data_IF_345575537215
#
_entry.id   IF_345575537215
#
_cell.length_a   1.000
_cell.length_b   1.000
_cell.length_c   1.000
_cell.angle_alpha   90.00
_cell.angle_beta   90.00
_cell.angle_gamma   90.00
#
_symmetry.space_group_name_H-M   'P 1'
#
loop_
_entity.id
_entity.type
_entity.pdbx_description
1 polymer ?
#
# COMPACT_ATOMS: atom_id res chain seq x y z
N UNK A 1 8.91 20.71 15.50
CA UNK A 1 9.14 19.81 15.11
C UNK A 1 7.80 18.56 15.41
N UNK A 2 8.15 18.14 16.79
CA UNK A 2 7.35 17.36 17.39
C UNK A 2 5.82 17.88 17.01
N UNK A 3 5.48 18.83 17.26
CA UNK A 3 3.92 19.35 17.34
C UNK A 3 3.43 19.68 15.97
N UNK A 4 4.51 19.76 15.21
CA UNK A 4 4.26 19.30 13.38
C UNK A 4 4.14 18.44 13.27
N UNK A 5 4.68 16.87 13.29
CA UNK A 5 4.49 15.84 12.99
C UNK A 5 2.83 15.41 13.50
N UNK A 6 2.71 15.42 14.84
CA UNK A 6 1.22 15.43 15.44
C UNK A 6 0.22 16.00 14.61
N UNK A 7 0.33 17.26 14.11
CA UNK A 7 -0.67 18.25 12.92
C UNK A 7 -0.42 17.66 12.38
N UNK A 8 0.37 16.99 11.42
CA UNK A 8 0.27 15.73 9.78
C UNK A 8 0.17 14.87 10.05
N UNK A 9 0.01 14.06 10.94
CA UNK A 9 -1.00 12.86 11.25
C UNK A 9 -2.35 13.29 11.10
N UNK A 10 -2.81 13.82 12.46
CA UNK A 10 -3.94 14.46 12.51
C UNK A 10 -4.39 14.62 10.97
N UNK A 11 -3.85 15.60 10.38
CA UNK A 11 -4.45 16.07 8.70
C UNK A 11 -3.91 14.81 7.46
N UNK A 12 -3.57 13.73 7.87
CA UNK A 12 -3.49 12.69 7.17
C UNK A 12 -4.89 11.58 7.40
N UNK A 13 -4.76 11.62 8.27
CA UNK A 13 -5.89 10.62 9.35
C UNK A 13 -7.26 11.46 8.76
N UNK A 14 -7.96 12.84 8.87
CA UNK A 14 -8.66 13.67 9.19
C UNK A 14 -8.89 13.68 7.45
N UNK A 15 -7.94 13.57 6.61
CA UNK A 15 -7.80 14.10 4.32
C UNK A 15 -8.32 12.34 4.16
N UNK A 16 -8.56 11.40 5.04
CA UNK A 16 -8.49 9.64 4.71
C UNK A 16 -6.81 9.70 3.78
N UNK A 17 -6.32 10.38 3.07
CA UNK A 17 -4.81 10.11 2.75
C UNK A 17 -4.52 8.70 3.36
N UNK A 18 -4.29 8.82 4.25
CA UNK A 18 -3.21 7.53 4.82
C UNK A 18 -3.83 6.33 5.30
N UNK A 19 -5.99 6.91 6.02
CA UNK A 19 -6.63 5.38 5.51
C UNK A 19 -6.53 4.73 3.73
N UNK A 20 -6.66 5.47 2.44
CA UNK A 20 -6.77 5.06 1.35
C UNK A 20 -5.42 4.20 1.23
N UNK A 21 -3.92 5.08 1.30
CA UNK A 21 -2.95 4.18 1.59
C UNK A 21 -2.77 2.73 2.06
N UNK A 22 -3.60 3.09 3.73
CA UNK A 22 -3.25 1.84 4.58
C UNK A 22 -4.39 0.86 3.62
N UNK A 23 -5.44 0.80 3.41
CA UNK A 23 -6.67 -0.07 3.14
C UNK A 23 -6.36 -0.54 1.54
N UNK A 24 -5.70 0.43 0.52
CA UNK A 24 -5.31 -0.39 -0.72
C UNK A 24 -4.39 -1.03 -0.47
N UNK A 25 -3.44 -0.86 0.20
CA UNK A 25 -2.12 -1.21 0.07
C UNK A 25 -2.37 -3.23 0.56
N UNK A 26 -2.87 -3.04 2.10
CA UNK A 26 -3.44 -4.23 2.51
C UNK A 26 -4.69 -4.74 1.19
N UNK A 27 -5.53 -4.47 0.66
CA UNK A 27 -6.49 -4.61 -0.26
C UNK A 27 -5.39 -5.51 -1.16
N UNK A 28 -4.79 -4.87 -1.66
CA UNK A 28 -3.85 -6.08 -3.00
C UNK A 28 -2.87 -7.05 -2.33
N UNK A 29 -2.59 -6.65 -0.86
CA UNK A 29 -1.89 -7.93 -0.03
C UNK A 29 -2.75 -9.06 0.41
N UNK A 30 -3.59 -8.80 0.58
CA UNK A 30 -4.85 -9.77 0.99
C UNK A 30 -5.37 -10.65 -1.00
N UNK A 31 -5.86 -9.58 -1.61
CA UNK A 31 -6.19 -10.30 -2.62
C UNK A 31 -5.29 -10.81 -3.83
N UNK A 32 -4.25 -10.87 -3.60
CA UNK A 32 -3.03 -11.38 -4.16
C UNK A 32 -3.60 -12.90 -4.50
N UNK A 33 -2.83 -13.96 -2.87
CA UNK A 33 -2.78 -14.78 -2.77
C UNK A 33 -3.95 -15.46 -2.61
N UNK A 34 -5.63 -14.37 -2.87
CA UNK A 34 -6.99 -15.52 -2.92
C UNK A 34 -7.19 -15.04 -4.53
N UNK A 35 -6.71 -14.57 -5.49
CA UNK A 35 -6.51 -14.38 -6.64
C UNK A 35 -5.73 -15.78 -7.43
N UNK A 36 -4.50 -15.95 -7.01
CA UNK A 36 -3.71 -16.95 -7.49
C UNK A 36 -4.67 -18.26 -7.52
N UNK A 37 -4.73 -18.62 -6.00
CA UNK A 37 -5.41 -19.66 -5.70
C UNK A 37 -6.71 -20.45 -5.84
N UNK A 38 -7.41 -18.98 -6.16
CA UNK A 38 -9.24 -19.25 -6.17
C UNK A 38 -9.53 -19.09 -7.50
N UNK A 39 -9.22 -17.91 -7.73
CA UNK A 39 -10.00 -17.09 -9.00
C UNK A 39 -9.18 -17.51 -10.41
N UNK A 40 -7.93 -17.04 -10.39
CA UNK A 40 -7.02 -17.67 -11.57
C UNK A 40 -7.30 -19.45 -11.91
N UNK A 41 -7.35 -20.24 -11.31
CA UNK A 41 -7.87 -21.88 -11.90
C UNK A 41 -9.30 -21.38 -12.10
N UNK A 42 -10.39 -21.14 -11.57
CA UNK A 42 -11.68 -21.01 -11.64
C UNK A 42 -12.05 -20.53 -13.07
N UNK A 43 -11.36 -19.48 -13.45
CA UNK A 43 -11.62 -18.80 -14.80
C UNK A 43 -10.56 -19.42 -15.73
N UNK A 44 -9.61 -19.90 -15.41
CA UNK A 44 -8.82 -20.95 -16.42
C UNK A 44 -9.49 -22.69 -17.07
N UNK A 45 -9.88 -23.06 -16.00
CA UNK A 45 -11.20 -24.02 -15.91
C UNK A 45 -12.18 -23.96 -16.95
N UNK A 46 -13.10 -22.56 -16.68
CA UNK A 46 -14.05 -22.11 -17.68
C UNK A 46 -13.68 -21.45 -19.35
N UNK A 47 -12.58 -22.16 -18.98
CA UNK A 47 -12.28 -21.65 -21.06
C UNK A 47 -11.21 -22.76 -21.52
N UNK A 48 -12.10 -24.58 -20.80
CA UNK A 48 -11.49 -25.24 -21.12
C UNK A 48 -9.70 -25.58 -21.21
N UNK A 49 -9.19 -25.10 -20.34
CA UNK A 49 -7.59 -25.48 -19.99
C UNK A 49 -8.05 -27.11 -19.18
N UNK A 50 -7.54 -27.88 -19.64
CA UNK A 50 -7.27 -29.47 -18.65
C UNK A 50 -6.82 -29.22 -18.05
N UNK A 51 -7.16 -29.81 -16.36
CA UNK A 51 -6.58 -30.12 -15.02
C UNK A 51 -5.25 -30.27 -14.67
N UNK A 52 -4.74 -31.42 -15.91
CA UNK A 52 -3.57 -31.66 -15.72
C UNK A 52 -2.56 -30.52 -16.14
N UNK A 53 -3.00 -29.49 -17.23
CA UNK A 53 -1.62 -28.34 -17.61
C UNK A 53 -1.75 -26.98 -16.03
N UNK A 54 -2.98 -27.21 -15.50
CA UNK A 54 -3.04 -26.24 -14.37
C UNK A 54 -2.49 -27.05 -13.29
N UNK A 55 -1.63 -28.57 -13.20
CA UNK A 55 -1.14 -28.65 -12.54
C UNK A 55 0.35 -28.16 -11.90
N UNK A 56 0.85 -27.10 -12.87
CA UNK A 56 2.51 -26.32 -12.88
C UNK A 56 1.64 -24.71 -12.70
N UNK A 57 0.16 -24.58 -12.70
CA UNK A 57 -0.41 -23.12 -12.20
C UNK A 57 -0.89 -23.50 -10.17
N UNK A 58 -1.17 -24.71 -10.37
CA UNK A 58 -1.51 -24.87 -9.44
C UNK A 58 -0.41 -25.10 -8.16
N UNK A 59 0.89 -25.62 -8.88
CA UNK A 59 2.01 -25.58 -7.74
C UNK A 59 2.19 -23.86 -7.31
N UNK A 60 1.92 -23.05 -7.41
CA UNK A 60 1.93 -21.60 -6.95
C UNK A 60 2.81 -21.82 -6.05
N UNK A 61 4.04 -21.21 -5.29
CA UNK A 61 4.18 -21.46 -4.35
C UNK A 61 4.45 -20.23 -3.77
N UNK A 62 4.59 -19.77 -2.34
CA UNK A 62 4.32 -18.64 -1.46
C UNK A 62 5.16 -17.52 -2.32
N UNK A 63 6.43 -18.14 -2.43
CA UNK A 63 7.53 -17.39 -3.07
C UNK A 63 7.38 -16.34 -4.37
N UNK A 64 6.24 -17.51 -4.97
CA UNK A 64 5.62 -16.86 -6.42
C UNK A 64 4.79 -15.68 -6.04
N UNK A 65 3.53 -16.19 -5.55
CA UNK A 65 2.35 -15.50 -4.40
C UNK A 65 3.60 -13.56 -4.14
N UNK A 66 4.73 -13.71 -3.05
CA UNK A 66 5.20 -12.95 -2.59
C UNK A 66 5.72 -11.86 -3.88
N UNK A 67 6.41 -12.81 -4.72
CA UNK A 67 7.13 -11.79 -5.99
C UNK A 67 5.99 -10.92 -6.81
N UNK A 68 4.75 -11.52 -7.07
CA UNK A 68 3.61 -11.19 -7.60
C UNK A 68 2.91 -10.19 -6.86
N UNK A 69 3.23 -10.19 -5.66
CA UNK A 69 2.54 -8.69 -4.79
C UNK A 69 3.35 -7.74 -5.11
N UNK A 70 4.79 -7.65 -5.08
CA UNK A 70 6.07 -7.04 -5.19
C UNK A 70 5.60 -5.96 -6.27
N UNK A 71 5.63 -7.28 -7.34
CA UNK A 71 5.56 -6.52 -8.93
C UNK A 71 3.95 -5.71 -9.10
N UNK A 72 3.12 -5.79 -8.20
CA UNK A 72 1.74 -5.35 -8.21
C UNK A 72 1.67 -3.97 -7.13
N UNK A 73 2.86 -4.12 -6.37
CA UNK A 73 3.19 -2.72 -5.75
C UNK A 73 3.68 -1.86 -6.41
N UNK A 74 4.62 -1.79 -7.29
CA UNK A 74 5.92 -1.69 -8.01
C UNK A 74 4.66 -0.54 -9.21
N UNK A 75 3.87 -1.66 -9.84
CA UNK A 75 2.76 -0.72 -11.07
C UNK A 75 2.43 0.17 -10.27
N UNK A 76 0.89 -0.40 -9.58
CA UNK A 76 -0.12 -0.08 -9.26
C UNK A 76 0.00 0.57 -7.80
N UNK A 77 0.43 -0.13 -7.12
CA UNK A 77 1.23 0.78 -5.70
C UNK A 77 1.36 2.90 -6.52
N UNK A 78 2.43 2.57 -7.02
CA UNK A 78 2.86 3.80 -7.59
C UNK A 78 2.35 4.70 -8.01
N UNK A 79 1.45 4.35 -8.64
CA UNK A 79 0.20 5.29 -9.09
C UNK A 79 -0.92 6.00 -8.51
N UNK A 80 -1.16 4.25 -7.78
CA UNK A 80 -1.86 5.13 -6.43
C UNK A 80 -1.61 5.81 -5.27
N UNK A 81 -0.16 5.73 -5.01
CA UNK A 81 0.99 6.53 -4.08
C UNK A 81 0.43 8.11 -5.05
N UNK A 82 0.87 8.16 -6.48
CA UNK A 82 1.07 9.47 -6.71
C UNK A 82 -0.11 10.56 -6.83
N UNK A 83 -1.43 9.92 -6.72
CA UNK A 83 -2.58 10.08 -6.73
C UNK A 83 -2.97 10.55 -5.24
N UNK A 84 -2.54 9.79 -4.64
CA UNK A 84 -3.34 10.06 -3.19
C UNK A 84 -2.73 11.17 -1.98
N UNK A 85 -0.94 10.89 -2.95
CA UNK A 85 0.33 12.07 -2.29
C UNK A 85 0.23 13.59 -2.52
N UNK A 86 -0.40 13.65 -4.09
CA UNK A 86 0.00 14.65 -5.19
C UNK A 86 -1.07 15.71 -4.56
N UNK A 87 -0.54 17.00 -4.64
CA UNK A 87 -1.37 18.01 -4.41
C UNK A 87 -1.02 18.03 -2.60
N UNK A 88 -0.74 17.17 -1.87
CA UNK A 88 -0.79 17.49 -0.31
C UNK A 88 -0.61 18.88 0.07
N UNK A 89 0.42 19.86 -0.54
CA UNK A 89 0.60 21.00 -0.44
C UNK A 89 -0.20 22.25 -0.92
N UNK A 90 -0.59 21.60 -2.61
CA UNK A 90 -1.33 22.95 -3.31
C UNK A 90 -2.98 22.13 -2.36
N UNK A 91 -3.79 20.79 -1.79
CA UNK A 91 -4.67 21.42 -0.91
C UNK A 91 -4.87 22.39 0.36
N UNK A 92 -3.56 22.60 0.83
CA UNK A 92 -3.34 23.83 1.81
C UNK A 92 -3.17 24.69 1.58
N UNK A 93 -3.19 24.98 0.19
CA UNK A 93 -2.89 26.38 -0.47
C UNK A 93 -3.87 26.87 -0.78
N UNK A 94 -5.20 26.16 -1.27
CA UNK A 94 -6.35 26.03 -1.62
C UNK A 94 -6.99 26.62 -0.57
N UNK A 95 -6.81 25.71 0.28
CA UNK A 95 -7.71 26.05 1.56
C UNK A 95 -7.44 26.89 2.63
N UNK A 96 -6.33 27.77 2.49
CA UNK A 96 -5.66 28.85 3.16
C UNK A 96 -5.37 28.35 4.19
N UNK A 97 -5.44 26.98 4.83
CA UNK A 97 -4.59 26.30 5.91
C UNK A 97 -3.27 26.69 6.11
N UNK A 98 -2.60 27.00 5.06
CA UNK A 98 -0.97 26.99 5.28
C UNK A 98 -0.43 28.69 5.50
N UNK A 99 -1.37 29.20 5.84
CA UNK A 99 -0.95 30.57 6.23
C UNK A 99 -1.15 30.42 8.26
N UNK A 100 -1.89 29.14 8.80
CA UNK A 100 -2.18 29.48 9.72
C UNK A 100 -0.66 29.13 10.52
N UNK A 101 0.10 27.85 9.81
CA UNK A 101 1.53 28.21 10.90
C UNK A 101 2.64 28.80 10.04
N UNK A 102 2.42 29.31 8.98
CA UNK A 102 3.25 30.64 8.80
C UNK A 102 3.34 32.05 9.64
N UNK A 103 2.08 32.20 9.83
CA UNK A 103 1.78 33.61 10.74
C UNK A 103 2.15 33.23 12.41
N UNK A 104 2.21 32.01 12.45
CA UNK A 104 2.36 31.25 14.21
C UNK A 104 4.27 31.30 13.87
N UNK A 105 4.78 31.94 13.14
CA UNK A 105 6.68 32.29 13.11
C UNK A 105 7.29 31.09 12.75
N UNK A 106 6.36 30.12 11.86
CA UNK A 106 7.05 28.83 11.58
C UNK A 106 7.43 29.25 10.26
N UNK A 107 8.74 28.48 9.80
CA UNK A 107 9.23 28.27 8.63
C UNK A 107 9.00 27.29 7.33
N UNK A 108 8.69 27.69 6.61
CA UNK A 108 8.38 27.18 5.14
C UNK A 108 8.88 25.56 5.30
N UNK A 109 10.16 25.28 5.11
CA UNK A 109 10.79 24.19 4.81
C UNK A 109 10.59 23.06 6.31
N UNK A 110 10.76 23.74 7.67
CA UNK A 110 9.72 22.90 8.84
C UNK A 110 8.33 22.84 8.24
N UNK A 111 7.42 23.52 8.03
CA UNK A 111 6.16 22.53 7.39
C UNK A 111 6.75 21.55 6.32
N UNK A 112 7.25 21.73 5.16
CA UNK A 112 7.68 20.88 4.12
C UNK A 112 8.18 19.38 4.65
N UNK A 113 9.40 19.67 5.73
CA UNK A 113 10.20 18.44 6.23
C UNK A 113 9.47 17.54 7.21
N UNK A 114 8.65 18.02 7.69
CA UNK A 114 7.51 17.70 8.50
C UNK A 114 6.65 16.44 7.80
N UNK A 115 5.63 17.15 6.53
CA UNK A 115 4.97 16.40 6.13
C UNK A 115 6.05 15.20 5.33
N UNK A 116 6.94 15.46 4.55
CA UNK A 116 7.61 14.16 4.11
C UNK A 116 7.72 13.40 4.81
N UNK A 117 8.59 13.99 6.95
CA UNK A 117 8.76 12.53 7.15
C UNK A 117 7.13 11.58 7.65
N UNK A 118 6.08 12.58 7.67
CA UNK A 118 5.24 11.75 8.11
C UNK A 118 4.36 10.77 6.95
N UNK A 119 4.40 11.44 5.87
CA UNK A 119 4.07 11.10 4.35
C UNK A 119 5.12 9.35 4.14
N UNK A 120 6.60 10.21 4.15
CA UNK A 120 7.15 9.54 3.63
C UNK A 120 7.17 7.82 4.67
N UNK A 121 7.32 8.43 6.14
CA UNK A 121 7.43 7.36 6.93
C UNK A 121 6.12 6.24 6.47
N UNK A 122 5.10 6.99 6.30
CA UNK A 122 4.05 6.05 6.22
C UNK A 122 4.38 5.01 4.99
N UNK A 123 4.53 6.01 3.98
CA UNK A 123 5.30 4.92 2.65
C UNK A 123 5.89 4.05 2.80
N UNK A 124 7.44 4.24 3.86
CA UNK A 124 7.30 2.60 4.31
C UNK A 124 6.79 1.74 5.08
N UNK A 125 5.85 2.01 5.87
CA UNK A 125 5.45 1.86 6.98
C UNK A 125 4.57 0.64 6.75
N UNK A 126 3.81 1.38 6.04
CA UNK A 126 2.20 0.93 5.22
C UNK A 126 2.58 -0.56 4.55
N UNK A 127 3.44 -0.49 3.24
CA UNK A 127 4.19 -1.49 2.43
C UNK A 127 4.73 -2.39 2.91
N UNK A 128 5.55 -2.57 4.02
CA UNK A 128 5.85 -3.02 4.92
C UNK A 128 5.05 -4.30 5.89
N UNK A 129 3.82 -2.86 6.40
CA UNK A 129 3.13 -4.14 7.26
C UNK A 129 1.96 -4.80 6.41
N UNK A 130 1.65 -4.59 5.04
CA UNK A 130 0.63 -5.00 4.20
C UNK A 130 2.02 -6.49 3.71
N UNK A 131 3.30 -6.78 3.08
CA UNK A 131 3.88 -7.08 3.01
C UNK A 131 3.78 -8.64 3.90
N UNK A 132 4.03 -7.96 5.53
CA UNK A 132 4.07 -9.03 6.60
C UNK A 132 2.87 -9.83 6.34
N UNK A 133 1.27 -9.12 5.67
CA UNK A 133 0.22 -9.46 5.60
C UNK A 133 -0.28 -10.65 4.61
N UNK A 134 0.64 -10.45 3.67
CA UNK A 134 0.65 -10.96 2.40
C UNK A 134 1.91 -12.35 2.67
N UNK A 135 2.62 -12.69 3.40
CA UNK A 135 3.58 -13.31 3.83
C UNK A 135 2.38 -14.58 4.81
N UNK A 136 1.99 -13.95 5.43
CA UNK A 136 1.25 -14.61 6.42
C UNK A 136 -0.23 -15.23 5.78
N UNK A 137 -0.80 -14.08 5.07
CA UNK A 137 -1.73 -15.05 4.11
C UNK A 137 -1.46 -15.68 3.35
N UNK A 138 -0.45 -15.79 2.33
CA UNK A 138 0.02 -16.52 1.64
C UNK A 138 0.13 -17.78 2.05
N UNK A 139 1.22 -17.98 3.33
CA UNK A 139 1.59 -19.04 4.19
C UNK A 139 0.24 -20.09 4.62
N UNK A 140 -0.55 -19.74 5.09
CA UNK A 140 -2.31 -19.83 5.11
C UNK A 140 -2.45 -20.76 4.28
N UNK A 141 -2.84 -20.05 3.16
CA UNK A 141 -2.86 -20.68 1.78
C UNK A 141 -2.11 -22.01 1.19
N UNK A 142 -0.81 -21.68 0.97
CA UNK A 142 -0.25 -22.19 0.24
C UNK A 142 0.80 -23.38 0.99
N UNK A 143 0.84 -23.31 1.92
CA UNK A 143 1.85 -23.56 3.21
C UNK A 143 3.14 -22.83 3.25
N UNK A 144 3.67 -23.17 4.72
CA UNK A 144 4.77 -22.30 4.35
C UNK A 144 6.44 -22.96 3.88
N UNK A 145 6.85 -23.01 2.66
CA UNK A 145 7.77 -23.05 2.05
C UNK A 145 9.28 -22.16 2.78
N UNK A 146 9.11 -20.65 2.72
CA UNK A 146 9.90 -19.87 3.67
C UNK A 146 9.69 -20.04 5.20
N UNK A 147 10.79 -20.80 5.71
CA UNK A 147 11.43 -20.51 7.29
C UNK A 147 11.90 -19.22 7.24
N UNK A 148 11.78 -19.01 8.38
CA UNK A 148 11.64 -16.80 8.54
C UNK A 148 13.56 -17.06 9.13
#
# INVERSE_FOLDING_TARGET
MIGEIGKEIKFGLRSGKLLILLASFLFFALLTPVMLKFVLPGVLESQGVPSEDLGGIMGMTQTACIQIYMNDVFEMGTILVAFTLCGLVAQEIRDNTLVLPLCSGRGFGSIIAAKLLVFGGALVGIPLLALVADYIYAGLLFSFEVEL
#
